data_IF_512883295643
#
_entry.id   IF_512883295643
#
_cell.length_a   1.000
_cell.length_b   1.000
_cell.length_c   1.000
_cell.angle_alpha   90.00
_cell.angle_beta   90.00
_cell.angle_gamma   90.00
#
_symmetry.space_group_name_H-M   'P 1'
#
loop_
_entity.id
_entity.type
_entity.pdbx_description
1 polymer ?
#
# COMPACT_ATOMS: atom_id res chain seq x y z
N UNK A 1 13.92 1.26 9.50
CA UNK A 1 12.95 0.46 9.66
C UNK A 1 13.85 -1.15 9.01
N UNK A 2 13.16 -1.68 9.22
CA UNK A 2 13.78 -3.35 8.42
C UNK A 2 13.05 -2.80 7.07
N UNK A 3 14.32 -3.36 6.33
CA UNK A 3 14.49 -3.33 5.01
C UNK A 3 14.09 -4.83 4.62
N UNK A 4 13.18 -4.81 3.53
CA UNK A 4 13.13 -6.45 3.33
C UNK A 4 11.80 -7.12 3.44
N UNK A 5 10.98 -8.08 2.92
CA UNK A 5 9.87 -8.22 3.11
C UNK A 5 10.53 -9.80 4.07
N UNK A 6 9.49 -10.01 5.26
CA UNK A 6 9.38 -10.64 6.28
C UNK A 6 8.14 -11.64 6.49
N UNK A 7 8.37 -12.84 7.06
CA UNK A 7 7.29 -13.86 7.01
C UNK A 7 7.28 -13.76 8.33
N UNK A 8 6.01 -13.16 8.91
CA UNK A 8 6.12 -13.11 10.77
C UNK A 8 5.29 -14.45 11.19
N UNK A 9 3.87 -14.83 10.15
CA UNK A 9 3.49 -16.44 10.62
C UNK A 9 3.78 -16.99 8.80
N UNK A 10 2.86 -17.83 8.63
CA UNK A 10 3.10 -18.67 7.58
C UNK A 10 1.75 -17.71 7.28
N UNK A 11 0.79 -16.84 7.01
CA UNK A 11 0.11 -15.99 7.16
C UNK A 11 -0.20 -14.82 7.04
N UNK A 12 1.10 -14.04 7.96
CA UNK A 12 1.34 -12.86 8.06
C UNK A 12 2.73 -12.49 7.34
N UNK A 13 2.72 -11.56 6.79
CA UNK A 13 3.72 -10.83 6.24
C UNK A 13 3.94 -9.55 6.04
N UNK A 14 5.28 -9.39 6.69
CA UNK A 14 5.60 -7.75 6.95
C UNK A 14 6.53 -7.40 5.12
N UNK A 15 5.63 -6.77 4.39
CA UNK A 15 6.46 -6.52 2.88
C UNK A 15 7.76 -5.63 2.93
N UNK A 16 8.13 -4.63 4.27
CA UNK A 16 8.97 -3.92 4.36
C UNK A 16 8.47 -2.52 3.27
N UNK A 17 9.53 -2.00 2.91
CA UNK A 17 9.56 -0.83 1.89
C UNK A 17 8.86 -0.94 0.75
N UNK A 18 7.82 -0.48 0.64
CA UNK A 18 6.42 -0.30 -0.36
C UNK A 18 7.07 0.61 -1.81
N UNK A 19 7.38 -0.35 -2.76
CA UNK A 19 7.68 0.12 -3.83
C UNK A 19 6.64 1.09 -4.61
N UNK A 20 7.18 2.33 -4.92
CA UNK A 20 6.13 3.37 -5.68
C UNK A 20 6.18 2.65 -7.04
N UNK A 21 5.41 2.20 -8.10
CA UNK A 21 5.32 0.96 -9.03
C UNK A 21 4.06 2.10 -10.06
N UNK A 22 3.19 2.92 -9.34
CA UNK A 22 2.26 3.06 -10.36
C UNK A 22 2.56 4.53 -10.80
N UNK A 23 2.34 5.25 -11.93
CA UNK A 23 2.54 6.85 -12.69
C UNK A 23 1.01 7.28 -11.61
N UNK A 24 0.23 7.44 -10.86
CA UNK A 24 -0.79 8.17 -9.91
C UNK A 24 -0.89 8.07 -8.83
N UNK A 25 -0.16 7.42 -8.12
CA UNK A 25 0.20 7.23 -6.30
C UNK A 25 1.28 7.55 -6.11
N UNK A 26 1.50 8.45 -5.16
CA UNK A 26 2.54 8.72 -4.12
C UNK A 26 3.58 10.00 -5.41
N UNK A 27 3.09 10.30 -6.48
CA UNK A 27 3.62 11.24 -7.25
C UNK A 27 4.45 12.70 -6.72
N UNK A 28 3.08 12.90 -5.39
CA UNK A 28 3.48 14.02 -4.89
C UNK A 28 2.05 13.93 -3.57
N UNK A 29 3.24 14.97 -2.69
CA UNK A 29 2.79 15.07 -1.38
C UNK A 29 1.91 16.76 -1.22
N UNK A 30 1.15 17.12 -0.26
CA UNK A 30 0.19 18.11 0.04
C UNK A 30 0.52 18.04 1.32
N UNK A 31 1.37 17.37 1.96
CA UNK A 31 1.99 17.18 3.36
C UNK A 31 3.49 17.21 3.20
N UNK A 32 4.06 18.55 3.98
CA UNK A 32 5.64 18.59 4.01
C UNK A 32 5.61 18.27 5.93
N UNK A 33 6.94 18.34 6.24
CA UNK A 33 7.69 18.17 7.02
C UNK A 33 7.70 19.53 7.77
N UNK A 34 7.70 19.94 9.12
CA UNK A 34 8.25 20.72 9.82
C UNK A 34 9.38 22.28 8.92
N UNK A 35 10.44 21.35 8.34
CA UNK A 35 11.13 22.03 7.25
C UNK A 35 10.83 22.04 6.36
N UNK A 36 9.33 22.33 5.91
CA UNK A 36 9.16 22.18 4.30
C UNK A 36 9.85 21.21 3.41
N UNK A 37 10.16 20.06 3.45
CA UNK A 37 10.52 19.19 3.11
C UNK A 37 8.99 18.20 2.78
N UNK A 38 8.86 17.51 1.06
CA UNK A 38 7.86 16.98 1.43
C UNK A 38 8.02 15.44 1.76
N UNK A 39 6.36 14.93 2.25
CA UNK A 39 6.53 13.86 3.49
C UNK A 39 6.26 12.90 2.24
N UNK A 40 6.91 12.53 1.98
CA UNK A 40 7.15 10.73 1.21
C UNK A 40 7.03 9.57 1.99
N UNK A 41 7.16 10.38 3.57
CA UNK A 41 7.63 8.67 3.82
C UNK A 41 8.43 7.45 3.11
N UNK A 42 9.70 7.25 3.32
CA UNK A 42 10.05 6.47 2.12
C UNK A 42 10.38 5.06 2.49
N UNK A 43 9.88 4.99 4.01
CA UNK A 43 9.73 3.90 4.62
C UNK A 43 8.53 3.20 5.08
N UNK A 44 7.67 3.73 4.44
CA UNK A 44 6.20 3.27 4.40
C UNK A 44 6.06 1.57 4.25
N UNK A 45 4.82 1.26 4.88
CA UNK A 45 4.97 -0.41 4.81
C UNK A 45 3.75 -0.47 5.44
N UNK A 46 3.14 -1.82 5.18
CA UNK A 46 1.60 -2.89 5.58
C UNK A 46 1.76 -4.04 6.33
N UNK A 47 0.58 -4.60 6.83
CA UNK A 47 0.78 -5.96 7.07
C UNK A 47 0.15 -6.63 5.96
N UNK A 48 0.23 -7.67 5.45
CA UNK A 48 -0.41 -8.48 4.39
C UNK A 48 -0.93 -9.94 4.89
N UNK A 49 -2.36 -9.95 5.46
CA UNK A 49 -2.51 -11.18 5.73
C UNK A 49 -3.04 -12.10 4.46
N UNK A 50 -2.64 -13.27 4.67
CA UNK A 50 -3.03 -14.39 3.40
C UNK A 50 -4.34 -14.98 4.17
N UNK A 51 -5.48 -14.64 3.80
CA UNK A 51 -7.00 -15.46 4.04
C UNK A 51 -7.23 -16.55 2.89
N UNK A 52 -8.27 -17.25 2.98
CA UNK A 52 -8.76 -17.97 2.16
C UNK A 52 -9.37 -17.16 0.73
N UNK A 53 -10.04 -16.28 1.05
CA UNK A 53 -11.05 -15.43 0.38
C UNK A 53 -9.75 -13.99 -0.79
N UNK A 54 -8.99 -14.56 -0.19
CA UNK A 54 -7.80 -13.58 -0.82
C UNK A 54 -6.76 -13.29 0.38
N UNK A 55 -5.95 -11.70 0.01
CA UNK A 55 -4.95 -10.93 0.86
C UNK A 55 -5.54 -9.98 1.12
N UNK A 56 -5.80 -9.55 2.90
CA UNK A 56 -6.14 -8.72 3.30
C UNK A 56 -4.63 -7.82 3.69
N UNK A 57 -4.85 -6.43 3.12
CA UNK A 57 -3.99 -5.61 3.62
C UNK A 57 -4.37 -4.63 4.65
N UNK A 58 -3.18 -4.46 5.98
CA UNK A 58 -3.66 -3.46 7.02
C UNK A 58 -2.41 -2.35 6.57
N UNK A 59 -2.98 -1.37 6.25
CA UNK A 59 -1.81 0.29 5.79
C UNK A 59 -1.82 0.65 7.61
N UNK A 60 -0.58 1.75 7.90
CA UNK A 60 -0.62 2.67 8.49
C UNK A 60 -1.42 4.20 7.91
N UNK A 61 -0.79 5.12 7.51
CA UNK A 61 -1.42 6.03 6.68
C UNK A 61 -1.55 5.69 5.28
N UNK A 62 -0.26 4.81 4.78
CA UNK A 62 -0.56 4.18 3.33
C UNK A 62 -0.28 5.68 2.27
N UNK A 63 1.36 5.97 2.65
CA UNK A 63 1.99 7.08 2.01
C UNK A 63 2.05 6.25 0.65
N UNK A 64 2.64 5.24 0.28
CA UNK A 64 3.10 4.19 -0.62
C UNK A 64 1.94 4.28 -1.86
N UNK A 65 0.56 4.62 -1.55
CA UNK A 65 -0.59 4.09 -2.25
C UNK A 65 -0.94 3.21 -1.98
N UNK A 66 -2.09 2.50 -1.65
CA UNK A 66 -2.66 1.04 -1.38
C UNK A 66 -2.64 0.47 -2.55
N UNK A 67 -2.52 0.75 -4.24
CA UNK A 67 -2.62 -0.10 -4.87
C UNK A 67 -0.99 -0.36 -5.30
N UNK A 68 -0.04 0.46 -5.06
CA UNK A 68 1.39 0.24 -4.75
C UNK A 68 1.54 -0.95 -4.06
N UNK A 69 0.77 -0.83 -2.84
CA UNK A 69 1.00 -1.57 -1.85
C UNK A 69 0.26 -2.68 -2.44
N UNK A 70 -1.10 -3.09 -3.06
CA UNK A 70 -1.71 -4.23 -3.46
C UNK A 70 -0.42 -5.06 -4.64
N UNK A 71 -0.21 -4.52 -5.17
CA UNK A 71 0.33 -4.90 -6.31
C UNK A 71 1.94 -5.56 -5.74
N UNK A 72 2.40 -5.19 -4.73
CA UNK A 72 3.70 -5.14 -3.53
C UNK A 72 3.31 -6.73 -3.29
N UNK A 73 2.15 -6.85 -2.72
CA UNK A 73 1.72 -7.81 -1.94
C UNK A 73 1.12 -8.87 -2.78
N UNK A 74 0.94 -8.68 -4.16
CA UNK A 74 0.56 -9.95 -4.82
C UNK A 74 2.15 -10.78 -5.45
N UNK A 75 2.56 -9.38 -5.82
CA UNK A 75 4.45 -10.30 -6.68
C UNK A 75 4.88 -10.70 -5.27
N UNK A 76 4.95 -10.56 -4.17
CA UNK A 76 5.20 -11.92 -2.94
C UNK A 76 4.66 -12.82 -2.79
N UNK A 77 3.53 -12.80 -2.42
CA UNK A 77 2.71 -14.08 -2.58
C UNK A 77 1.88 -14.80 -3.59
N UNK A 78 2.46 -14.14 -4.60
CA UNK A 78 1.25 -14.78 -6.19
C UNK A 78 -0.07 -14.71 -5.42
N UNK A 79 -0.64 -13.81 -4.70
CA UNK A 79 -2.43 -14.18 -4.74
C UNK A 79 -2.56 -13.23 -5.37
N UNK A 80 -3.82 -13.17 -6.49
CA UNK A 80 -4.16 -12.46 -6.98
C UNK A 80 -5.37 -11.17 -6.51
N UNK A 81 -6.11 -11.97 -5.90
CA UNK A 81 -7.83 -11.66 -5.20
C UNK A 81 -7.08 -10.55 -4.11
N UNK A 82 -7.64 -9.62 -4.05
CA UNK A 82 -7.95 -8.47 -2.83
C UNK A 82 -9.29 -9.06 -2.09
N UNK A 83 -8.81 -9.32 -0.76
CA UNK A 83 -10.14 -9.33 -0.10
C UNK A 83 -10.98 -7.93 0.59
N UNK A 84 -9.45 -7.39 1.82
CA UNK A 84 -9.98 -6.32 2.11
C UNK A 84 -8.67 -5.47 2.10
N UNK A 85 -9.35 -4.06 3.09
CA UNK A 85 -8.06 -3.15 2.80
C UNK A 85 -8.70 -2.73 4.77
N UNK A 86 -7.84 -2.44 5.45
CA UNK A 86 -8.11 -1.55 6.36
C UNK A 86 -6.80 -0.65 6.90
N UNK A 87 -6.92 0.51 7.35
CA UNK A 87 -6.03 1.34 7.41
C UNK A 87 -6.51 3.00 6.75
N UNK A 88 -5.36 3.51 6.82
CA UNK A 88 -5.65 4.91 6.30
C UNK A 88 -4.66 4.75 4.84
N UNK A 89 -5.57 5.81 4.14
CA UNK A 89 -5.28 5.19 2.32
C UNK A 89 -4.34 6.28 1.72
N UNK A 90 -4.34 7.73 2.62
CA UNK A 90 -3.93 8.98 2.19
C UNK A 90 -4.60 9.47 1.26
N UNK A 91 -5.76 9.58 0.89
CA UNK A 91 -6.54 10.29 -0.22
C UNK A 91 -7.01 11.16 0.72
N UNK A 92 -7.24 12.10 0.56
CA UNK A 92 -7.51 13.68 0.76
C UNK A 92 -8.92 14.49 -0.43
N UNK A 93 -8.09 14.31 -0.98
CA UNK A 93 -8.80 15.12 -2.26
C UNK A 93 -9.84 14.45 -3.21
N UNK A 94 -10.49 14.49 -4.35
CA UNK A 94 -11.35 14.05 -4.67
C UNK A 94 -10.38 14.37 -6.30
N UNK A 95 -9.56 13.59 -6.69
CA UNK A 95 -8.95 14.14 -7.90
C UNK A 95 -8.65 12.83 -8.88
N UNK A 96 -7.27 12.31 -9.30
CA UNK A 96 -6.63 11.61 -10.45
C UNK A 96 -6.65 10.07 -9.69
N UNK A 97 -6.22 10.09 -8.34
CA UNK A 97 -5.81 9.63 -7.28
C UNK A 97 -6.95 8.60 -7.01
N UNK A 98 -7.67 9.34 -6.26
CA UNK A 98 -8.83 8.86 -5.32
C UNK A 98 -9.47 8.10 -6.58
N UNK A 99 -10.29 8.70 -7.76
CA UNK A 99 -10.95 7.78 -8.65
C UNK A 99 -10.13 6.83 -9.43
N UNK A 100 -8.80 6.74 -9.30
CA UNK A 100 -8.25 5.76 -10.19
C UNK A 100 -8.40 4.77 -9.27
N UNK A 101 -7.93 5.12 -7.87
CA UNK A 101 -8.58 3.81 -7.08
C UNK A 101 -9.68 3.14 -6.58
N UNK A 102 -10.39 2.44 -7.38
CA UNK A 102 -10.88 1.93 -7.79
C UNK A 102 -10.96 0.44 -7.28
N UNK A 103 -12.14 -0.07 -6.74
CA UNK A 103 -11.79 -1.80 -6.06
C UNK A 103 -12.33 -2.68 -7.63
N UNK A 104 -12.63 -2.13 -8.65
CA UNK A 104 -12.61 -2.34 -10.06
C UNK A 104 -11.17 -3.08 -10.31
N UNK A 105 -9.85 -2.23 -9.86
CA UNK A 105 -8.79 -2.64 -9.87
C UNK A 105 -8.62 -4.20 -9.43
N UNK A 106 -8.98 -4.26 -8.50
CA UNK A 106 -8.39 -5.50 -6.80
C UNK A 106 -9.24 -6.57 -7.22
N UNK A 107 -10.07 -6.88 -8.21
CA UNK A 107 -10.86 -7.80 -9.06
C UNK A 107 -10.50 -8.60 -10.05
N UNK A 108 -9.28 -7.82 -10.80
CA UNK A 108 -9.03 -8.62 -12.22
C UNK A 108 -7.86 -9.99 -11.93
#
# INVERSE_FOLDING_TARGET
MLKGVKNLTDKIIFPGEIPRLTGFESQKTSFVFEDGSPDFVMDDSALVLIKPEGLFVVTGCGHSGIVNTFEYARKITGINKLFGVMGGLHLKENDVQTRVTSWSRFSR
#
